data_IF_212719269116
#
_entry.id   IF_212719269116
#
_cell.length_a   1.000
_cell.length_b   1.000
_cell.length_c   1.000
_cell.angle_alpha   90.00
_cell.angle_beta   90.00
_cell.angle_gamma   90.00
#
_symmetry.space_group_name_H-M   'P 1'
#
loop_
_entity.id
_entity.type
_entity.pdbx_description
1 polymer ?
#
# COMPACT_ATOMS: atom_id res chain seq x y z
N UNK A 1 -12.22 10.74 -38.02
CA UNK A 1 -12.07 8.88 -38.05
C UNK A 1 -11.70 9.03 -37.85
N UNK A 2 -10.73 8.66 -38.96
CA UNK A 2 -8.95 7.55 -39.32
C UNK A 2 -8.52 8.13 -37.61
N UNK A 3 -8.07 9.07 -37.22
CA UNK A 3 -7.86 9.28 -35.85
C UNK A 3 -7.87 8.52 -34.66
N UNK A 4 -9.29 8.64 -34.37
CA UNK A 4 -10.02 7.58 -33.72
C UNK A 4 -10.26 6.05 -33.57
N UNK A 5 -10.06 5.76 -34.90
CA UNK A 5 -9.72 4.42 -35.55
C UNK A 5 -8.24 4.28 -35.08
N UNK A 6 -7.38 4.80 -35.72
CA UNK A 6 -5.59 4.82 -34.52
C UNK A 6 -5.46 4.51 -33.33
N UNK A 7 -6.05 5.01 -32.81
CA UNK A 7 -6.57 5.19 -31.09
C UNK A 7 -7.26 4.25 -30.84
N UNK A 8 -8.29 4.19 -31.04
CA UNK A 8 -8.70 2.57 -30.49
C UNK A 8 -7.87 1.61 -30.85
N UNK A 9 -7.30 1.32 -32.48
CA UNK A 9 -6.17 0.37 -31.95
C UNK A 9 -5.39 0.04 -31.55
N UNK A 10 -4.83 1.10 -31.34
CA UNK A 10 -3.59 1.36 -29.83
C UNK A 10 -3.80 1.20 -28.88
N UNK A 11 -5.09 1.58 -28.37
CA UNK A 11 -5.53 0.96 -27.05
C UNK A 11 -5.61 -0.74 -27.16
N UNK A 12 -6.24 -1.56 -27.88
CA UNK A 12 -6.49 -2.46 -28.10
C UNK A 12 -5.07 -3.36 -27.93
N UNK A 13 -4.51 -2.91 -29.20
CA UNK A 13 -3.22 -3.55 -29.32
C UNK A 13 -2.01 -3.30 -27.67
N UNK A 14 -2.16 -2.58 -27.16
CA UNK A 14 -1.78 -2.34 -25.72
C UNK A 14 -2.27 -3.47 -24.91
N UNK A 15 -3.81 -3.88 -24.84
CA UNK A 15 -4.40 -4.74 -23.80
C UNK A 15 -3.88 -5.85 -24.23
N UNK A 16 -3.83 -6.26 -25.69
CA UNK A 16 -3.35 -7.65 -26.10
C UNK A 16 -1.79 -7.86 -25.36
N UNK A 17 -1.72 -6.64 -25.71
CA UNK A 17 0.83 -6.74 -25.33
C UNK A 17 0.48 -7.04 -23.84
N UNK A 18 -0.25 -6.89 -23.10
CA UNK A 18 -0.29 -6.58 -21.36
C UNK A 18 -0.82 -7.63 -20.68
N UNK A 19 -2.13 -8.33 -21.96
CA UNK A 19 -2.79 -9.96 -21.69
C UNK A 19 -1.44 -11.08 -21.97
N UNK A 20 -0.80 -10.44 -22.88
CA UNK A 20 0.62 -11.65 -22.51
C UNK A 20 1.57 -11.70 -21.86
N UNK A 21 1.79 -10.78 -20.59
CA UNK A 21 2.69 -10.67 -19.95
C UNK A 21 2.13 -11.90 -18.47
N UNK A 22 3.16 -12.41 -18.03
CA UNK A 22 2.71 -13.93 -16.76
C UNK A 22 2.32 -12.70 -15.67
N UNK A 23 3.01 -11.82 -15.35
CA UNK A 23 2.49 -10.77 -14.11
C UNK A 23 1.18 -9.70 -14.79
N UNK A 24 0.16 -9.58 -14.17
CA UNK A 24 -0.89 -8.74 -14.46
C UNK A 24 -1.42 -7.92 -13.49
N UNK A 25 -1.31 -6.76 -13.71
CA UNK A 25 -2.13 -5.87 -12.82
C UNK A 25 -3.18 -4.89 -13.12
N UNK A 26 -4.23 -4.34 -13.10
CA UNK A 26 -5.24 -3.55 -13.41
C UNK A 26 -4.48 -2.15 -13.64
N UNK A 27 -3.29 -1.79 -12.58
CA UNK A 27 -2.67 -0.13 -12.65
C UNK A 27 -2.24 -0.01 -14.01
N UNK A 28 -1.71 -1.45 -14.68
CA UNK A 28 -0.86 -1.27 -15.84
C UNK A 28 -1.74 -0.46 -17.22
N UNK A 29 -3.13 -0.89 -16.94
CA UNK A 29 -4.47 0.00 -18.09
C UNK A 29 -4.52 1.13 -17.69
N UNK A 30 -4.62 1.89 -16.40
CA UNK A 30 -4.41 3.08 -15.90
C UNK A 30 -4.11 4.67 -17.20
N UNK A 31 -2.95 4.31 -18.03
CA UNK A 31 -2.61 5.09 -18.98
C UNK A 31 -3.55 5.12 -20.26
N UNK A 32 -4.58 3.66 -20.36
CA UNK A 32 -5.28 3.77 -21.55
C UNK A 32 -7.24 4.67 -21.12
N UNK A 33 -6.93 4.53 -19.64
CA UNK A 33 -8.52 5.16 -19.02
C UNK A 33 -8.72 6.30 -19.67
N UNK A 34 -8.05 7.47 -19.73
CA UNK A 34 -8.94 8.23 -20.42
C UNK A 34 -9.38 8.21 -21.92
N UNK A 35 -8.37 7.92 -22.46
CA UNK A 35 -8.35 7.54 -23.70
C UNK A 35 -10.08 6.87 -24.30
N UNK A 36 -10.06 5.54 -22.90
CA UNK A 36 -11.16 4.46 -23.12
C UNK A 36 -12.47 5.52 -22.69
N UNK A 37 -12.39 6.46 -21.87
CA UNK A 37 -13.56 7.61 -21.26
C UNK A 37 -13.97 8.29 -23.07
N UNK A 38 -12.99 8.90 -23.48
CA UNK A 38 -13.24 9.71 -24.87
C UNK A 38 -13.80 9.03 -25.55
N UNK A 39 -13.42 7.54 -25.71
CA UNK A 39 -14.24 6.78 -26.75
C UNK A 39 -15.77 6.02 -26.40
N UNK A 40 -16.00 6.34 -25.68
CA UNK A 40 -17.44 5.91 -24.69
C UNK A 40 -18.35 7.57 -24.87
N UNK A 41 -17.16 8.37 -24.32
CA UNK A 41 -18.25 9.25 -24.79
C UNK A 41 -18.40 10.09 -26.23
N UNK A 42 -17.31 9.55 -27.19
CA UNK A 42 -17.65 10.24 -28.88
C UNK A 42 -19.21 9.17 -29.14
N UNK A 43 -19.13 7.55 -28.50
CA UNK A 43 -19.89 6.81 -28.74
C UNK A 43 -21.34 7.08 -28.39
N UNK A 44 -21.35 7.69 -26.93
CA UNK A 44 -22.57 8.33 -26.55
C UNK A 44 -22.97 9.44 -27.49
N UNK A 45 -22.33 10.40 -28.17
CA UNK A 45 -23.06 11.50 -28.82
C UNK A 45 -23.25 11.24 -29.83
N UNK A 46 -22.83 9.57 -30.35
CA UNK A 46 -22.94 9.50 -31.89
C UNK A 46 -24.16 8.45 -32.04
N UNK A 47 -24.72 8.20 -30.88
CA UNK A 47 -26.20 7.32 -30.33
C UNK A 47 -26.96 8.30 -30.48
N UNK A 48 -27.20 9.62 -29.72
CA UNK A 48 -28.10 10.50 -29.27
C UNK A 48 -28.18 11.27 -30.70
N UNK A 49 -29.56 11.34 -30.89
CA UNK A 49 -30.21 11.52 -31.84
C UNK A 49 -30.56 13.19 -31.89
N UNK A 50 -30.24 13.82 -30.84
CA UNK A 50 -30.05 15.52 -30.32
C UNK A 50 -28.94 16.06 -30.09
N UNK A 51 -28.16 16.90 -29.95
CA UNK A 51 -27.26 17.43 -29.55
C UNK A 51 -27.46 17.53 -28.14
N UNK A 52 -26.21 17.34 -27.61
CA UNK A 52 -25.73 17.01 -26.35
C UNK A 52 -25.09 18.42 -26.04
N UNK A 53 -25.29 19.33 -25.26
CA UNK A 53 -25.28 20.70 -25.11
C UNK A 53 -24.84 21.11 -23.69
N UNK A 54 -25.32 20.00 -23.03
CA UNK A 54 -25.14 20.18 -21.59
C UNK A 54 -24.82 18.80 -20.59
N UNK A 55 -23.95 18.62 -19.76
CA UNK A 55 -24.36 17.24 -18.73
C UNK A 55 -25.04 17.25 -18.14
N UNK A 56 -26.25 17.86 -18.12
CA UNK A 56 -27.84 17.02 -17.69
C UNK A 56 -28.38 16.62 -18.80
N UNK A 57 -27.89 17.48 -20.20
CA UNK A 57 -28.48 16.39 -21.49
C UNK A 57 -28.23 15.14 -21.99
N UNK A 58 -26.64 15.33 -21.63
CA UNK A 58 -26.06 13.75 -21.57
C UNK A 58 -26.37 12.94 -20.61
N UNK A 59 -26.57 13.46 -19.36
CA UNK A 59 -27.12 12.69 -18.90
C UNK A 59 -28.32 11.68 -19.05
N UNK A 60 -29.47 12.87 -19.20
CA UNK A 60 -30.73 12.85 -19.89
C UNK A 60 -30.91 11.29 -21.12
N UNK A 61 -29.82 11.28 -22.19
CA UNK A 61 -29.46 10.82 -22.91
C UNK A 61 -29.51 9.72 -23.15
N UNK A 62 -28.80 8.93 -21.37
CA UNK A 62 -28.59 7.64 -21.21
C UNK A 62 -29.86 6.69 -20.50
N UNK A 63 -29.69 5.86 -21.40
CA UNK A 63 -30.54 4.26 -20.64
C UNK A 63 -31.23 4.89 -19.27
N UNK A 64 -31.95 4.05 -18.98
CA UNK A 64 -32.54 4.34 -17.29
C UNK A 64 -31.86 3.79 -16.46
N UNK A 65 -31.23 2.40 -16.86
CA UNK A 65 -30.38 1.49 -15.89
C UNK A 65 -28.93 2.07 -16.00
N UNK A 66 -28.50 2.51 -17.02
CA UNK A 66 -27.00 3.27 -16.87
C UNK A 66 -27.02 4.71 -15.92
N UNK A 67 -27.95 5.38 -16.32
CA UNK A 67 -28.41 6.38 -14.79
C UNK A 67 -28.25 5.92 -13.95
N UNK A 68 -29.28 4.61 -13.42
CA UNK A 68 -29.06 4.20 -12.24
C UNK A 68 -28.01 3.65 -11.51
N UNK A 69 -26.94 3.25 -12.51
CA UNK A 69 -25.51 2.45 -12.08
C UNK A 69 -24.91 3.70 -11.91
N UNK A 70 -25.02 4.69 -12.46
CA UNK A 70 -23.93 6.06 -12.25
C UNK A 70 -24.09 6.60 -10.38
N UNK A 71 -25.88 6.76 -10.74
CA UNK A 71 -25.91 7.24 -9.03
C UNK A 71 -25.44 6.58 -8.15
N UNK A 72 -25.54 4.82 -8.49
CA UNK A 72 -24.78 4.14 -7.09
C UNK A 72 -23.31 3.99 -7.31
N UNK A 73 -22.43 4.68 -8.34
CA UNK A 73 -21.01 4.84 -8.23
C UNK A 73 -20.61 5.74 -7.56
N UNK A 74 -21.59 7.07 -7.31
CA UNK A 74 -20.75 8.36 -6.60
C UNK A 74 -20.65 8.10 -5.09
N UNK A 75 -21.94 7.38 -4.54
CA UNK A 75 -21.20 6.94 -2.91
C UNK A 75 -20.45 5.92 -3.24
N UNK A 76 -19.87 4.75 -3.60
CA UNK A 76 -18.81 4.22 -3.96
C UNK A 76 -17.43 5.13 -3.97
N UNK A 77 -17.68 5.65 -5.10
CA UNK A 77 -16.27 6.94 -5.52
C UNK A 77 -15.77 7.93 -4.10
N UNK A 78 -17.05 8.33 -3.67
CA UNK A 78 -17.18 9.11 -2.46
C UNK A 78 -16.26 8.35 -1.13
N UNK A 79 -17.07 6.98 -0.89
CA UNK A 79 -15.93 5.96 -0.16
C UNK A 79 -14.79 5.45 -0.13
N UNK A 80 -14.28 5.29 -1.56
CA UNK A 80 -12.98 4.74 -2.23
C UNK A 80 -12.03 6.14 -1.92
N UNK A 81 -12.29 7.43 -2.37
CA UNK A 81 -11.59 8.75 -2.63
C UNK A 81 -11.53 9.16 -0.82
N UNK A 82 -12.64 9.42 -0.10
CA UNK A 82 -12.64 9.85 1.12
C UNK A 82 -12.05 9.14 2.34
N UNK A 83 -12.88 7.88 2.39
CA UNK A 83 -12.73 6.94 3.50
C UNK A 83 -11.74 5.99 3.71
N UNK A 84 -11.53 4.78 1.98
CA UNK A 84 -10.39 3.57 2.12
C UNK A 84 -9.31 4.21 2.35
N UNK A 85 -8.79 3.41 2.96
CA UNK A 85 -6.90 3.61 3.36
C UNK A 85 -6.65 4.86 3.71
N UNK A 86 -7.83 5.54 4.44
CA UNK A 86 -7.98 6.46 5.06
C UNK A 86 -6.45 6.30 6.15
N UNK A 87 -6.87 5.59 7.14
CA UNK A 87 -5.96 5.15 7.96
C UNK A 87 -4.78 5.27 7.58
N UNK A 88 -4.15 4.18 6.75
CA UNK A 88 -2.45 4.12 6.01
C UNK A 88 -1.99 5.46 5.89
N UNK A 89 -2.86 6.41 5.21
CA UNK A 89 -2.19 7.45 5.11
C UNK A 89 -2.06 8.61 6.26
N UNK A 90 -2.79 8.65 7.06
CA UNK A 90 -3.08 8.91 8.00
C UNK A 90 -2.52 9.29 9.53
N UNK A 91 -1.93 7.51 9.83
CA UNK A 91 -0.54 7.20 10.24
C UNK A 91 0.65 7.70 10.04
N UNK A 92 1.11 7.88 9.02
CA UNK A 92 2.29 8.53 8.19
C UNK A 92 2.20 10.17 8.74
N UNK A 93 1.26 10.99 8.39
CA UNK A 93 0.87 12.29 9.05
C UNK A 93 1.02 12.78 10.19
N UNK A 94 0.60 11.84 11.15
CA UNK A 94 0.80 11.40 12.39
C UNK A 94 2.14 10.99 13.25
N UNK A 95 2.73 10.32 12.37
CA UNK A 95 4.17 10.20 12.77
C UNK A 95 5.11 11.46 12.14
N UNK A 96 4.88 12.18 10.99
CA UNK A 96 5.39 13.47 10.69
C UNK A 96 5.16 14.64 11.63
N UNK A 97 3.86 14.53 12.00
CA UNK A 97 3.61 15.25 13.62
C UNK A 97 4.42 15.33 14.62
N UNK A 98 4.53 13.86 15.05
CA UNK A 98 4.53 13.36 16.41
C UNK A 98 6.60 13.52 16.25
N UNK A 99 7.54 13.31 15.21
CA UNK A 99 8.48 13.59 14.40
C UNK A 99 8.93 15.06 15.20
N UNK A 100 8.27 15.82 15.15
CA UNK A 100 8.71 17.30 15.17
C UNK A 100 7.78 17.74 16.90
N UNK A 101 7.36 16.95 17.20
CA UNK A 101 6.92 17.14 19.15
C UNK A 101 8.51 17.09 19.66
N UNK A 102 7.91 17.54 20.96
CA UNK A 102 9.13 17.70 22.12
C UNK A 102 10.09 16.59 22.30
N UNK A 103 9.21 15.49 22.15
CA UNK A 103 9.77 13.86 22.46
C UNK A 103 9.49 13.36 21.21
N UNK A 104 10.24 12.95 20.12
CA UNK A 104 10.22 12.48 18.65
C UNK A 104 9.99 11.16 19.06
N UNK A 105 10.05 10.27 18.51
CA UNK A 105 9.45 8.66 18.74
C UNK A 105 10.90 8.21 18.16
N UNK A 106 11.76 7.40 19.18
CA UNK A 106 12.89 6.91 18.44
C UNK A 106 13.24 6.11 17.71
N UNK A 107 12.10 5.00 17.10
CA UNK A 107 12.06 4.25 16.41
C UNK A 107 10.70 4.00 15.84
N UNK A 108 10.34 3.29 14.56
CA UNK A 108 8.95 3.08 14.49
C UNK A 108 9.26 2.08 13.41
N UNK A 109 8.19 0.77 13.88
CA UNK A 109 8.06 -0.44 13.18
C UNK A 109 6.77 -0.50 12.43
N UNK A 110 6.81 -1.03 11.54
CA UNK A 110 5.37 -1.15 10.47
C UNK A 110 4.96 -2.54 10.73
N UNK A 111 4.44 -3.38 11.43
CA UNK A 111 4.01 -4.72 10.95
C UNK A 111 2.72 -4.59 10.79
N UNK A 112 2.84 -4.05 9.21
CA UNK A 112 1.56 -4.42 8.19
C UNK A 112 2.32 -4.66 6.87
N UNK A 113 1.33 -5.58 6.39
CA UNK A 113 2.00 -5.96 4.10
C UNK A 113 2.35 -4.62 3.88
N UNK A 114 3.52 -5.42 2.84
CA UNK A 114 4.26 -3.98 2.75
C UNK A 114 3.37 -3.27 1.74
N UNK A 115 4.02 -2.22 1.23
CA UNK A 115 2.85 -1.02 0.48
C UNK A 115 1.66 -0.91 1.03
N UNK A 116 1.20 -0.87 2.50
CA UNK A 116 0.17 -0.80 2.86
C UNK A 116 0.21 0.79 3.06
N UNK A 117 1.42 1.38 3.02
CA UNK A 117 1.25 2.70 4.03
C UNK A 117 1.93 4.01 2.46
N UNK A 118 2.05 5.05 2.59
CA UNK A 118 2.85 5.83 1.64
C UNK A 118 4.22 6.41 1.64
N UNK A 119 4.43 5.76 3.06
CA UNK A 119 5.95 5.74 3.48
C UNK A 119 6.56 7.19 3.33
N UNK A 120 8.12 7.03 2.88
CA UNK A 120 8.90 8.13 2.88
C UNK A 120 8.21 9.85 2.16
N UNK A 121 7.91 9.23 0.97
CA UNK A 121 6.27 10.04 0.46
C UNK A 121 5.55 11.45 1.02
N UNK A 122 4.97 10.49 2.24
CA UNK A 122 4.03 11.64 2.94
C UNK A 122 5.24 11.58 4.64
N UNK A 123 6.27 11.00 4.61
CA UNK A 123 7.02 11.04 6.11
C UNK A 123 7.86 12.14 6.43
N UNK A 124 9.05 12.34 5.01
CA UNK A 124 9.77 13.61 4.74
C UNK A 124 10.82 13.68 5.93
N UNK A 125 10.82 12.99 6.69
CA UNK A 125 11.23 13.17 8.40
C UNK A 125 12.73 12.78 8.33
N UNK A 126 14.20 13.61 8.35
CA UNK A 126 15.13 12.97 8.33
C UNK A 126 15.85 12.18 9.37
N UNK A 127 14.71 12.29 10.67
CA UNK A 127 14.94 11.57 11.79
C UNK A 127 15.01 10.31 11.65
N UNK A 128 13.88 9.27 10.48
CA UNK A 128 13.94 8.09 9.94
C UNK A 128 14.16 7.71 8.87
N UNK A 129 14.95 8.77 8.62
CA UNK A 129 16.02 8.68 6.65
C UNK A 129 17.13 7.54 7.55
N UNK A 130 17.20 6.51 6.84
CA UNK A 130 18.27 6.14 6.77
C UNK A 130 19.96 6.27 6.66
N UNK A 131 20.66 6.26 7.74
CA UNK A 131 21.80 6.77 7.27
C UNK A 131 22.79 5.98 6.43
N UNK A 132 22.42 5.73 5.39
CA UNK A 132 23.22 5.20 3.91
C UNK A 132 22.35 4.29 2.78
N UNK A 133 23.23 3.78 2.10
CA UNK A 133 22.58 3.79 0.38
C UNK A 133 21.82 1.86 0.89
N UNK A 134 21.41 1.39 1.96
CA UNK A 134 20.76 0.13 1.79
C UNK A 134 19.93 0.12 2.62
N UNK A 135 19.09 1.47 2.35
CA UNK A 135 17.88 1.55 3.13
C UNK A 135 17.29 0.86 4.22
N UNK A 136 18.31 0.15 5.23
CA UNK A 136 18.09 -0.63 6.11
C UNK A 136 18.74 0.35 7.53
N UNK A 137 18.71 1.00 7.74
CA UNK A 137 19.94 1.67 9.21
C UNK A 137 18.74 2.96 9.69
N UNK A 138 17.71 3.00 8.88
CA UNK A 138 17.00 4.05 9.76
C UNK A 138 16.04 3.85 10.76
N UNK A 139 15.70 4.75 11.77
CA UNK A 139 14.72 4.70 12.87
C UNK A 139 13.56 4.13 11.98
N UNK A 140 13.02 4.19 11.20
CA UNK A 140 11.85 3.54 10.53
C UNK A 140 12.04 2.43 9.90
N UNK A 141 11.50 1.09 10.06
CA UNK A 141 11.30 -0.09 9.53
C UNK A 141 10.15 -0.62 8.77
N UNK A 142 9.91 -1.25 8.13
CA UNK A 142 8.86 -2.49 7.31
C UNK A 142 8.72 -3.86 6.94
N UNK A 143 8.01 -4.63 7.15
CA UNK A 143 8.16 -5.79 6.92
C UNK A 143 8.08 -5.43 5.39
N UNK A 144 8.95 -6.47 4.85
CA UNK A 144 9.64 -6.21 3.16
C UNK A 144 8.88 -7.47 2.42
N UNK A 145 8.75 -7.19 1.47
CA UNK A 145 8.35 -8.24 0.31
C UNK A 145 9.03 -8.16 -1.15
N UNK A 146 10.15 -8.64 -0.97
CA UNK A 146 10.69 -8.55 -2.06
C UNK A 146 10.54 -9.72 -3.43
N UNK A 147 10.83 -9.35 -4.56
CA UNK A 147 9.73 -10.35 -5.32
C UNK A 147 11.12 -11.60 -5.49
N UNK A 148 10.47 -12.86 -6.06
CA UNK A 148 11.09 -14.11 -5.76
C UNK A 148 12.39 -14.23 -6.65
N UNK A 149 13.66 -14.21 -5.96
CA UNK A 149 14.82 -14.39 -6.45
C UNK A 149 14.31 -15.75 -8.04
N UNK A 150 15.28 -15.17 -9.51
CA UNK A 150 15.33 -16.26 -10.18
C UNK A 150 15.71 -17.68 -9.72
N UNK A 151 16.43 -17.65 -8.66
CA UNK A 151 16.69 -19.36 -8.60
C UNK A 151 15.78 -19.66 -7.55
N UNK A 152 14.82 -19.11 -7.16
CA UNK A 152 13.79 -19.30 -5.66
C UNK A 152 12.91 -20.55 -6.02
N UNK A 153 12.93 -21.63 -5.40
CA UNK A 153 11.92 -22.92 -4.92
C UNK A 153 10.75 -22.37 -5.10
N UNK A 154 9.78 -22.99 -5.61
CA UNK A 154 8.28 -22.57 -5.12
C UNK A 154 8.10 -23.24 -3.80
N UNK A 155 6.98 -23.12 -2.83
CA UNK A 155 6.47 -21.89 -2.99
C UNK A 155 7.63 -20.40 -2.21
N UNK A 156 7.81 -19.47 -2.80
CA UNK A 156 8.70 -18.57 -2.11
C UNK A 156 7.83 -17.79 -1.37
N UNK A 157 8.39 -17.23 -0.27
CA UNK A 157 7.37 -16.80 1.26
C UNK A 157 8.38 -15.48 1.25
N UNK A 158 8.17 -14.25 1.73
CA UNK A 158 8.85 -13.22 2.19
C UNK A 158 8.76 -12.78 3.57
N UNK A 159 9.33 -12.19 3.99
CA UNK A 159 8.88 -12.06 5.28
C UNK A 159 7.38 -11.28 5.69
N UNK A 160 7.26 -10.53 5.00
CA UNK A 160 5.41 -10.35 5.22
C UNK A 160 4.77 -11.52 5.22
N UNK A 161 4.96 -12.59 4.31
CA UNK A 161 4.14 -14.10 4.22
C UNK A 161 4.45 -14.54 5.49
N UNK A 162 5.71 -14.65 5.99
CA UNK A 162 6.19 -15.03 7.23
C UNK A 162 5.18 -14.64 8.51
N UNK A 163 5.49 -13.80 8.87
CA UNK A 163 4.62 -12.61 9.64
C UNK A 163 3.46 -13.07 9.53
N UNK A 164 2.40 -12.76 8.56
CA UNK A 164 1.15 -12.77 8.64
C UNK A 164 0.66 -14.51 8.64
N UNK A 165 1.45 -15.36 8.77
CA UNK A 165 0.76 -16.69 8.50
C UNK A 165 1.25 -17.12 9.99
N UNK A 166 1.89 -16.37 11.00
CA UNK A 166 2.31 -17.11 12.09
C UNK A 166 2.85 -15.85 12.62
N UNK A 167 1.95 -14.66 13.64
CA UNK A 167 2.42 -13.94 13.99
C UNK A 167 3.11 -13.76 15.33
N UNK A 168 2.60 -14.58 16.04
CA UNK A 168 3.15 -14.97 17.38
C UNK A 168 4.57 -15.87 17.78
N UNK A 169 4.77 -16.99 16.40
CA UNK A 169 5.97 -17.24 16.50
C UNK A 169 6.91 -16.19 15.72
N UNK A 170 6.87 -15.34 14.84
CA UNK A 170 7.51 -14.46 14.35
C UNK A 170 7.67 -13.74 15.57
N UNK A 171 7.22 -13.01 16.23
CA UNK A 171 7.37 -12.03 17.12
C UNK A 171 8.48 -12.60 18.26
N UNK A 172 8.24 -13.57 18.89
CA UNK A 172 8.82 -14.55 19.98
C UNK A 172 9.95 -14.74 18.93
N UNK A 173 10.65 -15.34 17.28
CA UNK A 173 11.70 -15.80 17.11
C UNK A 173 12.44 -14.42 16.50
N UNK A 174 11.85 -13.09 15.95
CA UNK A 174 12.83 -12.19 15.33
C UNK A 174 13.10 -11.06 15.86
N UNK A 175 11.98 -11.12 17.42
CA UNK A 175 12.43 -9.80 18.30
C UNK A 175 13.10 -10.37 19.53
N UNK A 176 13.84 -9.47 20.18
CA UNK A 176 14.41 -10.19 21.55
C UNK A 176 13.35 -10.08 22.06
N UNK A 177 13.59 -11.01 23.60
CA UNK A 177 12.93 -11.77 24.70
C UNK A 177 12.24 -9.99 25.45
N UNK A 178 13.16 -9.45 25.69
CA UNK A 178 12.66 -7.98 26.06
C UNK A 178 12.94 -6.52 25.44
N UNK A 179 12.24 -5.49 25.78
CA UNK A 179 12.78 -4.28 25.17
C UNK A 179 14.10 -4.07 25.88
N UNK A 180 14.59 -3.25 25.28
CA UNK A 180 16.51 -2.25 25.76
C UNK A 180 15.73 -1.13 26.08
N UNK A 181 16.52 -1.19 27.52
CA UNK A 181 15.57 0.36 28.43
C UNK A 181 16.56 1.26 28.09
N UNK A 182 17.59 1.00 27.08
CA UNK A 182 18.79 2.38 25.84
C UNK A 182 17.63 2.81 24.80
N UNK A 183 17.07 1.63 24.52
CA UNK A 183 16.37 1.62 23.21
C UNK A 183 16.16 3.15 22.41
N UNK A 184 16.52 3.27 21.29
CA UNK A 184 16.75 2.51 20.21
C UNK A 184 18.69 1.84 20.13
N UNK A 185 18.87 0.05 20.92
CA UNK A 185 20.02 0.04 20.34
C UNK A 185 20.88 0.51 18.93
N UNK A 186 21.84 1.24 19.23
CA UNK A 186 22.06 1.62 17.75
C UNK A 186 23.02 0.48 16.90
N UNK A 187 22.40 -0.44 17.12
CA UNK A 187 23.62 -1.47 16.14
C UNK A 187 22.83 -1.47 14.97
N UNK A 188 24.02 -0.75 13.91
CA UNK A 188 23.37 -0.70 12.91
C UNK A 188 23.55 -2.22 12.04
N UNK A 189 23.97 -3.30 12.12
CA UNK A 189 24.50 -4.22 12.05
C UNK A 189 23.18 -5.72 11.31
N UNK A 190 22.24 -5.42 12.38
CA UNK A 190 21.57 -6.77 12.51
C UNK A 190 20.06 -6.61 11.01
N UNK A 191 20.21 -5.38 10.81
CA UNK A 191 18.89 -5.28 9.96
C UNK A 191 18.83 -5.71 8.91
N UNK A 192 19.95 -5.95 7.59
CA UNK A 192 19.61 -6.18 6.48
C UNK A 192 19.02 -7.82 6.26
N UNK A 193 17.71 -7.63 5.98
CA UNK A 193 17.32 -8.62 4.85
C UNK A 193 17.90 -9.09 4.21
N UNK A 194 18.54 -11.09 4.69
CA UNK A 194 19.07 -11.31 3.61
C UNK A 194 18.51 -12.05 2.75
N UNK A 195 17.82 -11.18 1.45
CA UNK A 195 17.04 -11.21 0.10
C UNK A 195 17.17 -12.64 0.03
N UNK A 196 16.30 -13.85 0.24
CA UNK A 196 15.70 -15.23 0.35
C UNK A 196 16.27 -16.18 1.33
N UNK A 197 16.32 -15.89 2.79
CA UNK A 197 16.55 -17.03 3.75
C UNK A 197 16.13 -16.17 4.82
N UNK A 198 14.54 -16.45 5.38
CA UNK A 198 14.24 -16.30 6.38
C UNK A 198 14.67 -16.17 8.21
N UNK A 199 16.40 -16.93 7.76
CA UNK A 199 17.15 -16.52 9.11
C UNK A 199 17.32 -15.27 9.38
N UNK A 200 17.56 -14.47 8.56
CA UNK A 200 18.06 -13.08 8.84
C UNK A 200 17.49 -11.46 9.36
N UNK A 201 16.07 -11.87 9.38
CA UNK A 201 15.10 -11.24 9.78
C UNK A 201 15.17 -11.00 11.06
N UNK A 202 15.64 -10.34 11.96
CA UNK A 202 15.70 -9.82 13.26
C UNK A 202 15.46 -8.06 13.41
N UNK A 203 14.58 -7.78 14.49
CA UNK A 203 13.98 -6.67 14.81
C UNK A 203 14.53 -6.14 15.69
N UNK A 204 14.78 -5.11 16.34
CA UNK A 204 14.50 -4.67 17.66
C UNK A 204 13.26 -4.26 18.01
N UNK A 205 12.54 -4.19 18.77
CA UNK A 205 11.45 -3.24 19.58
C UNK A 205 11.84 -2.38 19.50
N UNK A 206 10.72 -1.34 18.17
CA UNK A 206 10.70 0.04 18.58
C UNK A 206 9.90 0.52 19.63
N UNK A 207 9.83 2.05 19.59
CA UNK A 207 9.16 2.86 20.48
C UNK A 207 8.37 3.07 19.90
N UNK A 208 7.33 3.17 18.82
CA UNK A 208 6.28 2.85 18.58
C UNK A 208 6.37 1.87 17.52
N UNK A 209 4.62 1.15 17.54
CA UNK A 209 4.51 0.27 16.50
C UNK A 209 3.36 0.32 15.39
N UNK A 210 3.26 0.73 14.33
CA UNK A 210 2.23 0.32 13.67
C UNK A 210 1.31 -0.33 12.99
N UNK A 211 0.49 -0.97 13.40
CA UNK A 211 -0.30 -2.61 12.97
C UNK A 211 -1.49 -2.05 12.97
N UNK A 212 -2.10 -3.20 11.82
CA UNK A 212 -3.77 -2.82 12.04
C UNK A 212 -4.25 -3.67 12.81
N UNK A 213 -5.55 -2.96 13.72
CA UNK A 213 -6.37 -3.17 14.75
C UNK A 213 -6.74 -4.44 14.42
N UNK A 214 -6.88 -5.06 13.26
CA UNK A 214 -7.52 -6.55 13.43
C UNK A 214 -6.05 -7.51 13.60
N UNK A 215 -5.43 -7.06 13.45
CA UNK A 215 -3.77 -7.95 14.31
C UNK A 215 -4.21 -8.24 16.09
N UNK A 216 -4.51 -7.05 16.12
CA UNK A 216 -4.82 -6.82 18.07
C UNK A 216 -6.19 -7.40 18.12
N UNK A 217 -6.92 -8.17 17.37
CA UNK A 217 -8.18 -8.91 17.87
C UNK A 217 -7.21 -10.81 18.01
N UNK A 218 -6.11 -10.78 17.53
CA UNK A 218 -5.35 -11.66 17.97
C UNK A 218 -5.09 -11.46 19.46
N UNK A 219 -5.75 -12.35 20.82
CA UNK A 219 -5.04 -12.46 22.13
C UNK A 219 -4.06 -12.58 22.25
N UNK A 220 -3.39 -13.54 21.80
CA UNK A 220 -1.79 -13.85 21.98
C UNK A 220 -0.66 -12.84 21.03
N UNK A 221 -1.77 -11.75 19.89
CA UNK A 221 -0.21 -11.04 19.78
C UNK A 221 -0.25 -9.42 20.81
N UNK A 222 -1.67 -9.49 21.02
CA UNK A 222 -2.02 -8.28 22.12
C UNK A 222 -1.14 -8.30 23.30
N UNK A 223 -1.62 -9.28 23.90
CA UNK A 223 -0.60 -9.83 24.97
C UNK A 223 0.69 -9.61 24.92
N UNK A 224 1.57 -10.16 23.81
CA UNK A 224 2.65 -9.57 23.62
C UNK A 224 3.34 -8.33 23.91
N UNK A 225 2.67 -7.71 22.86
CA UNK A 225 2.69 -5.99 23.00
C UNK A 225 2.35 -5.77 24.36
N UNK A 226 1.77 -6.13 25.17
CA UNK A 226 1.30 -5.58 26.33
C UNK A 226 2.26 -5.86 27.43
N UNK A 227 2.72 -7.03 27.21
CA UNK A 227 3.96 -7.48 28.07
C UNK A 227 5.15 -6.62 27.63
N UNK A 228 5.63 -6.15 26.36
CA UNK A 228 6.45 -5.37 26.19
C UNK A 228 6.46 -3.98 26.24
N UNK A 229 5.39 -3.78 27.08
CA UNK A 229 4.88 -1.82 27.68
C UNK A 229 4.11 -1.38 26.42
N UNK A 230 4.22 -1.87 25.31
CA UNK A 230 3.02 -0.99 24.40
C UNK A 230 1.39 -0.73 24.94
N UNK A 231 1.32 0.40 24.22
CA UNK A 231 -0.05 0.51 24.79
C UNK A 231 -0.99 0.84 23.63
N UNK A 232 -2.15 0.97 22.78
CA UNK A 232 -2.88 1.49 22.37
C UNK A 232 -3.05 3.57 22.36
N UNK A 233 -2.84 3.73 21.08
CA UNK A 233 -3.09 5.39 21.29
C UNK A 233 -3.82 5.76 20.91
#
# INVERSE_FOLDING_TARGET
>A
RQALRRLFGACVGTICVYSCLQHKEVRFLQPLVPWLHLAAALALRSASSRPIVSLSHAYAALPRWTRIWLLIQVPVLVYVCAFHARAQVQVVSYLHTLSRSMSPPHSVGFLMPCHSTPWQSHMHTPHFEAAGDSGDTGLAWFLTCPPPPATAAAPYWDQSDYFFHDPVTYLRTRFPPTVDPTFPPMSRTSFAPRVGHDLGWRHPWPSHLVVFSSLLANTSVSDLFYAQGYRPT
#
